data_IF_507642136952
#
_entry.id   IF_507642136952
#
_cell.length_a   1.000
_cell.length_b   1.000
_cell.length_c   1.000
_cell.angle_alpha   90.00
_cell.angle_beta   90.00
_cell.angle_gamma   90.00
#
_symmetry.space_group_name_H-M   'P 1'
#
loop_
_entity.id
_entity.type
_entity.pdbx_description
1 polymer ?
#
# COMPACT_ATOMS: atom_id res chain seq x y z
N UNK A 1 -5.52 6.43 -87.43
CA UNK A 1 -4.90 7.20 -87.26
C UNK A 1 -4.97 7.73 -85.78
N UNK A 2 -3.76 7.58 -84.94
CA UNK A 2 -3.38 7.92 -83.30
C UNK A 2 -4.51 7.47 -82.60
N UNK A 3 -4.32 6.80 -81.79
CA UNK A 3 -3.44 6.77 -80.48
C UNK A 3 -3.39 7.98 -79.44
N UNK A 4 -4.29 7.77 -78.71
CA UNK A 4 -3.65 8.24 -77.13
C UNK A 4 -3.84 7.82 -75.91
N UNK A 5 -3.03 7.52 -75.43
CA UNK A 5 -2.74 6.83 -74.21
C UNK A 5 -3.02 7.72 -72.86
N UNK A 6 -4.14 7.46 -72.64
CA UNK A 6 -4.51 7.76 -71.26
C UNK A 6 -3.43 6.78 -69.53
N UNK A 7 -2.30 7.62 -69.57
CA UNK A 7 -1.57 7.11 -68.67
C UNK A 7 -2.45 7.39 -67.30
N UNK A 8 -3.54 6.20 -66.55
CA UNK A 8 -3.90 6.28 -65.30
C UNK A 8 -2.41 6.45 -63.80
N UNK A 9 -2.74 7.24 -63.48
CA UNK A 9 -1.79 7.09 -62.23
C UNK A 9 -2.61 6.53 -61.08
N UNK A 10 -2.51 5.35 -60.49
CA UNK A 10 -2.48 4.92 -59.64
C UNK A 10 -1.65 5.25 -57.95
N UNK A 11 -2.48 6.09 -57.70
CA UNK A 11 -1.43 6.61 -56.18
C UNK A 11 -2.19 5.70 -55.17
N UNK A 12 -1.36 4.94 -54.83
CA UNK A 12 -1.23 3.86 -54.05
C UNK A 12 -0.75 4.54 -52.69
N UNK A 13 -1.89 5.24 -51.52
CA UNK A 13 -1.88 5.28 -49.99
C UNK A 13 -1.48 4.40 -49.22
N UNK A 14 -0.32 4.49 -49.40
CA UNK A 14 0.12 3.40 -48.29
C UNK A 14 0.39 3.92 -46.98
N UNK A 15 -0.77 3.90 -46.30
CA UNK A 15 -1.01 3.64 -44.64
C UNK A 15 -0.30 3.03 -44.13
N UNK A 16 1.34 4.17 -44.09
CA UNK A 16 2.13 3.25 -42.58
C UNK A 16 1.03 3.43 -41.02
N UNK A 17 0.88 2.31 -40.69
CA UNK A 17 0.85 2.69 -39.29
C UNK A 17 1.60 2.18 -38.60
N UNK A 18 2.18 3.43 -38.22
CA UNK A 18 3.25 3.32 -37.37
C UNK A 18 2.83 2.95 -35.48
N UNK A 19 2.91 1.69 -35.80
CA UNK A 19 2.90 1.02 -34.34
C UNK A 19 3.81 1.64 -33.46
N UNK A 20 3.98 3.12 -33.32
CA UNK A 20 4.96 3.32 -32.08
C UNK A 20 5.16 2.20 -30.97
N UNK A 21 6.00 0.98 -30.96
CA UNK A 21 6.10 0.57 -29.80
C UNK A 21 6.92 1.61 -28.93
N UNK A 22 6.30 1.70 -27.79
CA UNK A 22 6.71 2.58 -26.61
C UNK A 22 8.14 2.47 -26.66
N UNK A 23 9.05 3.15 -26.67
CA UNK A 23 10.53 2.75 -26.15
C UNK A 23 10.22 2.01 -24.40
N UNK A 24 10.64 1.01 -24.28
CA UNK A 24 10.65 0.24 -23.13
C UNK A 24 12.27 0.71 -22.37
N UNK A 25 11.97 2.21 -22.14
CA UNK A 25 12.89 2.67 -21.51
C UNK A 25 13.11 2.09 -19.74
N UNK A 26 13.84 2.20 -18.83
CA UNK A 26 13.61 1.52 -17.22
C UNK A 26 12.65 2.94 -16.67
N UNK A 27 11.72 2.13 -16.15
CA UNK A 27 10.02 2.74 -15.73
C UNK A 27 11.00 3.80 -14.96
N UNK A 28 10.04 5.37 -14.59
CA UNK A 28 10.91 5.94 -14.13
C UNK A 28 10.84 6.36 -12.86
N UNK A 29 11.75 6.25 -11.84
CA UNK A 29 12.03 6.24 -10.68
C UNK A 29 10.87 6.80 -9.89
N UNK A 30 10.04 5.70 -9.93
CA UNK A 30 8.67 6.67 -8.85
C UNK A 30 7.18 5.40 -9.36
N UNK A 31 7.66 4.73 -10.64
CA UNK A 31 6.39 3.91 -10.67
C UNK A 31 6.12 2.73 -10.12
N UNK A 32 6.89 2.45 -8.61
CA UNK A 32 6.60 1.37 -7.36
C UNK A 32 6.27 1.85 -6.28
N UNK A 33 5.36 1.08 -5.64
CA UNK A 33 5.64 1.29 -4.31
C UNK A 33 6.43 1.93 -3.59
N UNK A 34 5.77 3.22 -2.73
CA UNK A 34 6.56 4.32 -2.06
C UNK A 34 6.93 3.24 -0.72
N UNK A 35 7.54 3.46 -0.28
CA UNK A 35 9.34 3.00 0.91
C UNK A 35 7.22 3.28 2.73
N UNK A 36 6.76 4.27 2.03
CA UNK A 36 6.08 4.38 3.31
C UNK A 36 4.48 2.97 2.96
N UNK A 37 4.21 2.74 1.56
CA UNK A 37 3.47 1.75 1.67
C UNK A 37 3.89 0.18 1.46
N UNK A 38 5.33 0.24 1.18
CA UNK A 38 5.80 -1.14 1.59
C UNK A 38 6.19 -1.63 2.97
N UNK A 39 6.51 -0.28 3.70
CA UNK A 39 6.67 -0.51 5.00
C UNK A 39 5.52 -1.00 5.72
N UNK A 40 4.22 -0.03 5.55
CA UNK A 40 2.70 -0.49 6.14
C UNK A 40 2.36 -1.59 5.79
N UNK A 41 2.22 -2.32 4.60
CA UNK A 41 1.92 -3.10 4.62
C UNK A 41 2.38 -4.87 4.83
N UNK A 42 3.66 -4.39 5.08
CA UNK A 42 4.37 -5.55 5.84
C UNK A 42 4.25 -5.54 7.15
N UNK A 43 3.89 -4.06 7.98
CA UNK A 43 3.69 -4.22 9.83
C UNK A 43 2.13 -4.43 9.70
N UNK A 44 1.08 -4.09 8.36
CA UNK A 44 -0.39 -4.45 8.60
C UNK A 44 -0.64 -5.65 8.21
N UNK A 45 -0.08 -6.61 7.58
CA UNK A 45 0.33 -7.87 7.61
C UNK A 45 0.84 -8.81 8.68
N UNK A 46 1.97 -8.22 9.33
CA UNK A 46 1.90 -8.91 10.91
C UNK A 46 1.30 -8.78 12.04
N UNK A 47 0.57 -7.60 12.52
CA UNK A 47 0.05 -7.07 13.14
C UNK A 47 -1.51 -8.12 13.17
N UNK A 48 -1.96 -7.90 11.85
CA UNK A 48 -3.33 -8.69 11.73
C UNK A 48 -3.08 -9.80 12.04
N UNK A 49 -1.97 -10.75 11.86
CA UNK A 49 -1.60 -12.10 11.72
C UNK A 49 -1.32 -12.38 13.53
N UNK A 50 -0.28 -11.50 13.85
CA UNK A 50 -0.54 -11.52 15.56
C UNK A 50 -1.51 -11.43 16.61
N UNK A 51 -2.54 -9.79 16.30
CA UNK A 51 -3.08 -9.61 16.90
C UNK A 51 -4.77 -10.22 17.10
N UNK A 52 -5.12 -10.65 15.57
CA UNK A 52 -6.57 -10.95 15.43
C UNK A 52 -6.43 -12.62 14.84
N UNK A 53 -5.66 -12.72 13.54
CA UNK A 53 -5.95 -14.12 13.30
C UNK A 53 -5.59 -15.17 14.60
N UNK A 54 -3.92 -14.67 15.05
CA UNK A 54 -4.15 -15.96 16.26
C UNK A 54 -4.73 -15.70 17.33
N UNK A 55 -5.43 -14.72 17.58
CA UNK A 55 -6.87 -14.46 18.47
C UNK A 55 -5.91 -14.19 20.03
N UNK A 56 -5.45 -13.19 19.67
CA UNK A 56 -4.77 -13.02 21.00
C UNK A 56 -5.71 -11.60 21.78
N UNK A 57 -5.76 -13.12 23.17
CA UNK A 57 -6.76 -11.38 24.47
C UNK A 57 -6.60 -10.07 24.13
N UNK A 58 -6.02 -9.61 24.04
CA UNK A 58 -5.58 -8.06 24.03
C UNK A 58 -6.20 -7.24 22.91
N UNK A 59 -6.69 -7.79 22.25
CA UNK A 59 -7.03 -7.46 21.19
C UNK A 59 -8.66 -7.45 20.88
N UNK A 60 -9.14 -8.14 21.32
CA UNK A 60 -9.86 -8.75 21.23
C UNK A 60 -11.50 -8.25 21.08
N UNK A 61 -11.43 -6.72 21.89
CA UNK A 61 -12.41 -5.88 22.30
C UNK A 61 -12.21 -4.69 20.78
N UNK A 62 -11.16 -4.99 20.01
CA UNK A 62 -10.78 -4.12 18.84
C UNK A 62 -11.31 -4.84 16.84
N UNK A 63 -11.56 -3.87 16.29
CA UNK A 63 -11.63 -4.53 14.75
C UNK A 63 -10.46 -3.56 13.61
N UNK A 64 -9.48 -4.35 13.25
CA UNK A 64 -8.70 -4.02 12.62
C UNK A 64 -9.26 -3.06 11.22
N UNK A 65 -9.16 -1.93 11.30
CA UNK A 65 -9.53 -0.67 9.43
C UNK A 65 -8.27 -0.44 9.06
N UNK A 66 -7.99 -1.30 8.11
CA UNK A 66 -7.70 -1.03 6.73
C UNK A 66 -7.44 0.40 5.88
N UNK A 67 -6.10 1.01 5.76
CA UNK A 67 -6.70 1.89 5.14
C UNK A 67 -5.19 2.44 4.29
N UNK A 68 -4.57 1.69 3.84
CA UNK A 68 -3.29 1.38 3.04
C UNK A 68 -3.22 1.91 1.55
N UNK A 69 -4.67 2.83 1.01
CA UNK A 69 -4.44 3.28 0.21
C UNK A 69 -5.19 4.94 0.74
N UNK A 70 -5.04 5.77 1.31
CA UNK A 70 -5.43 6.59 1.91
C UNK A 70 -5.19 7.61 1.17
N UNK A 71 -5.95 8.49 0.87
CA UNK A 71 -5.84 9.78 -0.13
C UNK A 71 -5.26 10.70 0.40
N UNK A 72 -4.86 10.75 1.46
CA UNK A 72 -3.47 11.87 2.40
C UNK A 72 -2.12 11.26 1.99
N UNK A 73 -2.01 10.18 1.41
CA UNK A 73 -0.62 9.46 1.02
C UNK A 73 0.24 9.02 2.41
N UNK A 74 -0.51 8.95 3.39
CA UNK A 74 0.32 7.73 4.70
C UNK A 74 -0.52 6.94 4.73
N UNK A 75 0.01 5.60 4.00
CA UNK A 75 -0.89 4.48 4.45
C UNK A 75 -0.64 4.05 5.52
N UNK A 76 -1.81 3.47 6.61
CA UNK A 76 -2.50 3.23 7.47
C UNK A 76 -3.58 2.48 7.82
N UNK A 77 -3.55 1.50 8.85
CA UNK A 77 -4.37 0.60 9.78
C UNK A 77 -5.12 1.82 11.10
N UNK A 78 -5.98 0.91 11.37
CA UNK A 78 -6.65 1.34 12.74
C UNK A 78 -7.08 0.30 13.45
N UNK A 79 -6.70 0.54 14.87
CA UNK A 79 -7.83 -0.50 15.65
C UNK A 79 -8.87 0.75 16.52
N UNK A 80 -10.19 0.39 15.89
CA UNK A 80 -11.50 0.80 16.61
C UNK A 80 -12.40 -0.20 17.52
N UNK A 81 -13.24 0.24 18.18
CA UNK A 81 -14.35 -0.50 19.14
C UNK A 81 -14.74 -1.47 18.06
N UNK A 82 -15.05 -2.91 18.63
CA UNK A 82 -15.18 -4.10 17.93
C UNK A 82 -16.30 -3.74 16.93
N UNK A 83 -16.55 -3.86 16.10
CA UNK A 83 -17.61 -3.96 15.33
C UNK A 83 -18.20 -2.42 15.13
N UNK A 84 -17.50 -1.56 15.47
CA UNK A 84 -17.44 0.15 14.72
C UNK A 84 -16.66 0.45 14.08
N UNK A 85 -16.69 0.45 13.01
CA UNK A 85 -15.25 0.81 12.27
C UNK A 85 -15.50 2.59 11.82
N UNK A 86 -16.78 3.30 12.12
CA UNK A 86 -17.01 4.43 12.25
C UNK A 86 -16.68 4.87 13.55
N UNK A 87 -16.22 4.20 15.08
CA UNK A 87 -15.91 4.54 15.77
C UNK A 87 -14.41 5.55 15.91
N UNK A 88 -14.04 6.35 16.82
CA UNK A 88 -12.81 7.30 16.81
C UNK A 88 -11.64 5.84 17.11
N UNK A 89 -11.21 5.89 16.64
CA UNK A 89 -9.78 5.34 16.22
C UNK A 89 -9.07 5.19 18.27
N UNK A 90 -8.47 4.07 18.07
CA UNK A 90 -8.08 3.97 19.95
C UNK A 90 -6.39 3.50 19.38
N UNK A 91 -6.14 2.67 18.11
CA UNK A 91 -4.93 3.07 17.82
C UNK A 91 -4.79 3.67 16.50
N UNK A 92 -3.82 4.45 16.30
CA UNK A 92 -3.54 4.28 14.59
C UNK A 92 -2.26 4.22 14.18
N UNK A 93 -2.03 3.71 13.36
CA UNK A 93 0.07 2.69 13.17
C UNK A 93 -0.43 3.64 11.47
N UNK A 94 0.90 4.34 11.03
CA UNK A 94 1.11 4.82 9.97
C UNK A 94 2.28 5.38 9.25
N UNK A 95 2.72 4.98 7.93
CA UNK A 95 3.91 5.18 7.95
C UNK A 95 3.92 6.25 6.92
N UNK A 96 5.15 7.74 7.07
CA UNK A 96 5.02 8.76 6.22
C UNK A 96 6.57 9.16 5.67
N UNK A 97 6.69 9.80 4.87
CA UNK A 97 7.85 10.90 4.48
C UNK A 97 8.68 9.47 3.56
N UNK A 98 9.86 9.87 3.07
CA UNK A 98 10.34 8.90 1.84
C UNK A 98 11.17 7.52 2.22
N UNK A 99 11.93 7.59 3.96
CA UNK A 99 12.01 6.70 4.60
C UNK A 99 10.60 6.16 5.02
N UNK A 100 9.55 6.13 4.91
CA UNK A 100 8.69 5.00 4.84
C UNK A 100 8.54 4.96 6.95
N UNK A 101 9.02 6.17 7.39
CA UNK A 101 9.02 5.72 8.83
C UNK A 101 7.61 5.80 9.52
N UNK A 102 7.23 4.69 10.73
CA UNK A 102 6.45 4.24 10.83
C UNK A 102 6.49 4.67 12.12
N UNK A 103 5.20 4.88 12.33
CA UNK A 103 4.39 5.76 13.98
C UNK A 103 3.13 4.82 14.39
N UNK A 104 3.34 4.88 15.35
CA UNK A 104 2.00 4.37 16.56
C UNK A 104 1.56 5.87 17.78
N UNK A 105 -0.20 5.96 17.54
CA UNK A 105 -0.11 6.63 18.36
C UNK A 105 -2.12 6.35 18.58
N UNK A 106 -1.97 7.15 19.68
CA UNK A 106 -3.89 6.68 20.25
C UNK A 106 -3.58 6.23 22.19
N UNK A 107 -4.60 6.23 22.54
CA UNK A 107 -5.56 6.03 23.59
C UNK A 107 -4.80 4.37 23.98
N UNK A 108 -4.68 3.46 22.78
CA UNK A 108 -3.60 2.45 23.48
C UNK A 108 -2.89 2.32 23.87
N UNK A 109 -1.81 3.15 23.07
CA UNK A 109 -0.48 3.54 23.44
C UNK A 109 0.03 3.88 25.03
N UNK A 110 -1.09 4.87 25.57
CA UNK A 110 -1.52 5.11 26.83
C UNK A 110 -1.69 3.94 27.94
N UNK A 111 -2.28 2.84 27.70
CA UNK A 111 -2.28 1.36 28.04
C UNK A 111 -1.69 0.92 28.33
N UNK A 112 -2.53 -0.51 28.78
CA UNK A 112 -1.08 -1.62 29.65
C UNK A 112 -0.50 -2.26 28.01
N UNK A 113 -1.06 -2.18 27.03
CA UNK A 113 -0.68 -2.70 25.70
C UNK A 113 0.44 -1.89 24.75
N UNK A 114 0.50 -0.59 25.18
CA UNK A 114 1.18 0.62 24.49
C UNK A 114 2.92 -0.25 24.57
N UNK A 115 3.79 -0.78 25.75
CA UNK A 115 4.62 -1.17 25.37
C UNK A 115 5.06 -2.45 24.76
N UNK A 116 3.79 -3.18 24.72
CA UNK A 116 3.57 -4.01 23.68
C UNK A 116 3.44 -4.14 21.96
N UNK A 117 2.45 -3.02 22.08
CA UNK A 117 2.23 -2.29 20.43
C UNK A 117 3.63 -1.72 20.03
N UNK A 118 4.32 -0.73 20.91
CA UNK A 118 5.58 -0.26 20.16
C UNK A 118 6.64 -1.19 20.12
N UNK A 119 6.90 -2.17 20.66
CA UNK A 119 7.68 -3.22 20.69
C UNK A 119 7.35 -4.24 19.56
N UNK A 120 6.19 -4.49 19.08
CA UNK A 120 5.92 -5.45 18.09
C UNK A 120 6.35 -4.88 16.70
N UNK A 121 5.28 -3.11 16.57
CA UNK A 121 5.49 -2.40 15.52
C UNK A 121 6.80 -2.28 14.98
N UNK A 122 7.83 -1.60 16.34
CA UNK A 122 8.98 -1.29 15.80
C UNK A 122 9.82 -3.02 14.94
N UNK A 123 9.60 -3.99 15.31
CA UNK A 123 10.56 -5.28 15.14
C UNK A 123 9.53 -5.50 14.29
N UNK A 124 8.47 -5.26 13.30
CA UNK A 124 8.06 -5.67 12.48
C UNK A 124 8.12 -4.30 11.33
N UNK A 125 8.50 -3.49 11.35
CA UNK A 125 9.32 -2.02 10.62
C UNK A 125 10.45 -2.44 10.32
N UNK A 126 11.28 -3.42 11.09
CA UNK A 126 12.46 -3.23 10.50
C UNK A 126 12.98 -4.75 9.77
N UNK A 127 11.48 -5.33 9.32
CA UNK A 127 11.38 -6.56 8.80
C UNK A 127 11.53 -8.10 9.14
N UNK A 128 11.32 -7.95 10.78
CA UNK A 128 10.72 -9.22 10.96
C UNK A 128 9.82 -9.36 11.06
N UNK A 129 9.38 -10.82 10.90
CA UNK A 129 7.28 -10.80 10.97
C UNK A 129 7.02 -11.78 11.84
N UNK A 130 7.76 -11.70 13.25
CA UNK A 130 7.85 -12.93 14.24
C UNK A 130 6.48 -11.83 15.31
N UNK A 131 5.87 -12.86 15.63
CA UNK A 131 5.03 -12.60 16.89
C UNK A 131 5.63 -12.65 18.26
N UNK A 132 5.09 -11.35 19.02
CA UNK A 132 5.74 -11.59 20.33
C UNK A 132 4.55 -12.48 20.86
N UNK A 133 4.97 -13.35 22.21
CA UNK A 133 4.62 -14.24 23.16
C UNK A 133 3.77 -13.53 23.54
N UNK A 134 2.06 -13.94 23.52
CA UNK A 134 1.52 -13.36 24.99
C UNK A 134 1.91 -12.98 26.01
N UNK A 135 2.29 -12.14 26.64
CA UNK A 135 2.33 -12.29 28.11
C UNK A 135 1.39 -13.06 28.86
#
# INVERSE_FOLDING_TARGET
MRAAVGAGLIVALAFLSACQSAPSGPAPAGAGKSAALRNMEQVAIAAHRCWFAANDPAFRAYSFANELNSFSGRPRFLLVPKGNFGGRPLLVVQAEGASGHVTAFGPLMDGPEGGRISGDINRWARGSSACSSAA
#
